data_IF_027298692045
#
_entry.id   IF_027298692045
#
_cell.length_a   1.000
_cell.length_b   1.000
_cell.length_c   1.000
_cell.angle_alpha   90.00
_cell.angle_beta   90.00
_cell.angle_gamma   90.00
#
_symmetry.space_group_name_H-M   'P 1'
#
loop_
_entity.id
_entity.type
_entity.pdbx_description
1 polymer ?
#
# COMPACT_ATOMS: atom_id res chain seq x y z
N UNK A 1 -3.25 27.41 15.99
CA UNK A 1 -2.70 26.19 17.17
C UNK A 1 -2.97 26.58 18.26
N UNK A 2 -3.43 25.54 19.00
CA UNK A 2 -4.04 25.23 20.08
C UNK A 2 -3.02 24.51 20.97
N UNK A 3 -2.72 25.20 22.56
CA UNK A 3 -1.75 24.13 23.22
C UNK A 3 -2.49 22.89 23.75
N UNK A 4 -1.74 21.80 23.61
CA UNK A 4 -2.71 20.44 24.30
C UNK A 4 -2.29 20.69 25.65
N UNK A 5 -3.20 20.94 26.84
CA UNK A 5 -3.19 20.39 27.82
C UNK A 5 -2.00 21.43 28.45
N UNK A 6 -1.85 22.39 28.31
CA UNK A 6 -1.00 23.88 28.64
C UNK A 6 0.36 23.23 28.73
N UNK A 7 0.91 22.41 28.05
CA UNK A 7 2.15 21.95 28.05
C UNK A 7 2.90 22.36 27.25
N UNK A 8 3.95 23.49 27.08
CA UNK A 8 4.58 24.39 26.44
C UNK A 8 5.16 23.58 25.69
N UNK A 9 5.76 22.81 25.34
CA UNK A 9 6.11 21.92 24.26
C UNK A 9 5.21 20.75 23.17
N UNK A 10 4.18 20.73 23.80
CA UNK A 10 3.43 20.55 22.91
C UNK A 10 1.92 20.93 22.15
N UNK A 11 1.96 20.60 20.38
CA UNK A 11 0.47 21.33 19.89
C UNK A 11 0.41 20.65 18.97
N UNK A 12 -0.53 21.28 18.43
CA UNK A 12 -1.56 20.56 16.64
C UNK A 12 -1.52 21.84 16.00
N UNK A 13 -0.87 20.97 14.79
CA UNK A 13 -0.96 22.00 13.60
C UNK A 13 -1.83 21.36 12.43
N UNK A 14 -2.91 21.37 11.69
CA UNK A 14 -3.64 20.75 10.69
C UNK A 14 -3.39 21.75 9.50
N UNK A 15 -2.95 21.18 8.43
CA UNK A 15 -3.33 21.72 7.05
C UNK A 15 -4.46 21.13 6.27
N UNK A 16 -5.43 21.43 5.87
CA UNK A 16 -6.46 20.97 4.65
C UNK A 16 -6.11 21.06 3.07
N UNK A 17 -6.21 19.98 2.56
CA UNK A 17 -5.62 20.28 1.06
C UNK A 17 -6.68 19.28 0.29
N UNK A 18 -7.56 19.82 -0.66
CA UNK A 18 -8.07 19.11 -1.67
C UNK A 18 -7.13 18.41 -2.61
N UNK A 19 -7.18 16.75 -2.86
CA UNK A 19 -6.56 16.51 -3.58
C UNK A 19 -7.43 15.62 -4.58
N UNK A 20 -7.21 15.88 -5.69
CA UNK A 20 -7.22 15.12 -6.69
C UNK A 20 -7.35 13.63 -7.09
N UNK A 21 -7.61 12.97 -8.07
CA UNK A 21 -8.13 11.56 -8.20
C UNK A 21 -6.38 11.39 -7.74
N UNK A 22 -5.36 10.05 -7.88
CA UNK A 22 -4.26 9.55 -7.74
C UNK A 22 -3.32 9.44 -6.56
N UNK A 23 -2.48 8.89 -6.04
CA UNK A 23 -1.41 8.86 -4.91
C UNK A 23 -0.98 10.22 -4.62
N UNK A 24 -1.12 10.71 -3.97
CA UNK A 24 -0.33 11.70 -3.46
C UNK A 24 0.57 11.25 -2.36
N UNK A 25 1.95 11.79 -2.44
CA UNK A 25 2.85 11.74 -1.18
C UNK A 25 2.37 13.22 -0.49
N UNK A 26 1.96 12.97 0.98
CA UNK A 26 2.14 14.14 1.61
C UNK A 26 2.78 14.04 2.59
N UNK A 27 3.87 15.46 2.54
CA UNK A 27 4.97 15.52 3.69
C UNK A 27 4.56 16.56 4.40
N UNK A 28 4.39 16.56 5.74
CA UNK A 28 4.16 17.55 6.58
C UNK A 28 5.39 18.04 6.90
N UNK A 29 5.67 19.04 7.32
CA UNK A 29 6.92 19.80 7.80
C UNK A 29 6.51 21.11 8.65
N UNK A 30 7.07 20.93 10.20
CA UNK A 30 6.91 21.90 11.04
C UNK A 30 8.05 22.67 11.13
N UNK A 31 8.33 23.96 11.02
CA UNK A 31 9.55 24.74 10.94
C UNK A 31 9.23 26.17 11.96
N UNK A 32 10.55 26.42 12.80
CA UNK A 32 10.53 27.11 13.57
C UNK A 32 10.78 26.95 15.02
N UNK A 33 9.71 27.51 15.90
CA UNK A 33 10.13 27.33 17.01
C UNK A 33 9.44 25.79 18.02
N UNK A 34 9.13 24.95 17.15
CA UNK A 34 8.80 23.60 16.64
C UNK A 34 9.14 22.92 15.57
N UNK A 35 10.01 21.90 15.76
CA UNK A 35 10.48 20.80 14.30
C UNK A 35 10.21 19.78 14.41
N UNK A 36 9.66 19.46 12.96
CA UNK A 36 8.86 18.34 13.03
C UNK A 36 8.80 17.68 11.57
N UNK A 37 8.82 16.49 10.82
CA UNK A 37 8.53 16.22 9.88
C UNK A 37 8.06 14.44 9.42
N UNK A 38 7.15 14.28 9.07
CA UNK A 38 6.51 13.10 8.62
C UNK A 38 5.74 12.91 7.21
N UNK A 39 5.96 12.34 6.70
CA UNK A 39 5.00 11.87 5.56
C UNK A 39 4.42 10.31 5.11
N UNK A 40 3.36 10.35 4.49
CA UNK A 40 2.08 9.52 4.18
C UNK A 40 1.76 9.23 3.05
N UNK A 41 1.50 8.62 2.54
CA UNK A 41 1.15 8.19 0.67
C UNK A 41 -0.95 8.57 1.09
N UNK A 42 -1.69 9.17 0.18
CA UNK A 42 -2.92 9.27 0.06
C UNK A 42 -3.36 9.07 -1.13
N UNK A 43 -4.15 7.88 -1.39
CA UNK A 43 -4.72 7.48 -2.75
C UNK A 43 -6.61 8.24 -2.56
N UNK A 44 -6.69 8.35 -3.68
CA UNK A 44 -7.92 9.28 -4.06
C UNK A 44 -8.33 8.82 -5.37
N UNK A 45 -9.62 8.12 -5.60
CA UNK A 45 -10.30 6.84 -6.35
C UNK A 45 -11.28 7.49 -6.49
N UNK A 46 -11.99 7.16 -7.59
CA UNK A 46 -13.18 7.39 -8.21
C UNK A 46 -13.06 6.08 -9.11
N UNK A 47 -13.77 5.19 -8.36
CA UNK A 47 -14.28 3.84 -9.10
C UNK A 47 -15.22 3.85 -10.17
N UNK A 48 -14.77 2.99 -11.28
CA UNK A 48 -15.87 2.42 -12.51
C UNK A 48 -15.35 1.06 -12.45
N UNK A 49 -16.35 0.34 -12.45
CA UNK A 49 -16.32 -1.01 -12.75
C UNK A 49 -15.82 -1.89 -11.89
N UNK A 50 -14.94 -3.26 -11.82
CA UNK A 50 -13.93 -3.94 -10.73
C UNK A 50 -12.97 -3.15 -10.95
N UNK A 51 -12.34 -3.01 -9.62
CA UNK A 51 -11.39 -1.91 -9.07
C UNK A 51 -11.05 -3.03 -7.28
N UNK A 52 -9.44 -2.29 -7.26
CA UNK A 52 -8.87 -2.40 -6.09
C UNK A 52 -8.22 -1.36 -6.15
N UNK A 53 -8.27 -0.28 -4.53
CA UNK A 53 -7.60 0.84 -3.75
C UNK A 53 -7.19 0.52 -2.84
N UNK A 54 -6.54 1.27 -2.32
CA UNK A 54 -5.52 1.02 -0.92
C UNK A 54 -4.71 2.32 -0.60
N UNK A 55 -4.67 2.45 0.73
CA UNK A 55 -3.45 3.22 1.12
C UNK A 55 -3.37 3.03 2.56
N UNK A 56 -2.16 2.95 2.93
CA UNK A 56 -1.61 2.56 4.63
C UNK A 56 0.29 2.22 4.51
N UNK A 57 0.46 1.55 5.67
CA UNK A 57 1.71 0.81 6.08
C UNK A 57 1.46 -0.44 6.43
N UNK A 58 2.60 -1.45 6.23
CA UNK A 58 2.93 -2.18 7.01
C UNK A 58 4.39 -1.93 7.66
N UNK A 59 3.70 -2.98 8.91
CA UNK A 59 5.16 -3.13 9.86
C UNK A 59 5.90 -4.02 9.96
N UNK A 60 7.49 -3.85 9.55
CA UNK A 60 8.01 -4.78 8.68
C UNK A 60 8.63 -5.92 9.94
N UNK A 61 8.34 -7.48 9.62
CA UNK A 61 8.75 -8.14 10.55
C UNK A 61 9.93 -9.05 9.81
N UNK A 62 9.52 -10.08 9.30
CA UNK A 62 10.08 -10.68 8.43
C UNK A 62 10.61 -10.11 6.69
N UNK A 63 11.01 -9.12 6.15
CA UNK A 63 11.22 -9.32 5.16
C UNK A 63 12.37 -9.73 4.06
N UNK A 64 11.94 -9.99 2.97
CA UNK A 64 12.83 -10.73 2.02
C UNK A 64 13.97 -9.92 0.94
N UNK A 65 14.55 -10.99 0.11
CA UNK A 65 15.58 -10.12 -0.84
C UNK A 65 16.41 -9.12 -0.96
N UNK A 66 16.67 -9.06 -2.11
CA UNK A 66 18.29 -7.91 -1.99
C UNK A 66 17.79 -6.83 -0.79
N UNK A 67 16.69 -6.59 -1.58
CA UNK A 67 16.39 -4.76 -0.29
C UNK A 67 15.66 -5.33 0.63
N UNK A 68 15.64 -6.35 0.73
CA UNK A 68 14.68 -7.08 2.65
C UNK A 68 14.79 -5.11 3.59
N UNK A 69 13.52 -5.05 3.30
CA UNK A 69 12.99 -3.80 4.18
C UNK A 69 13.62 -4.16 5.49
N UNK A 70 13.94 -3.26 6.77
CA UNK A 70 14.30 -2.62 7.48
C UNK A 70 13.63 -3.60 8.94
N UNK A 71 13.63 -4.59 9.63
CA UNK A 71 12.97 -4.73 10.86
C UNK A 71 12.56 -3.42 11.86
N UNK A 72 10.88 -3.51 12.21
CA UNK A 72 10.25 -2.74 12.58
C UNK A 72 9.99 -1.18 12.18
N UNK A 73 11.05 -1.19 10.78
CA UNK A 73 10.66 0.32 9.76
C UNK A 73 9.07 0.12 9.24
N UNK A 74 8.57 1.43 8.46
CA UNK A 74 6.98 1.19 7.99
C UNK A 74 7.57 1.03 6.61
N UNK A 75 6.57 0.19 6.11
CA UNK A 75 6.47 -0.03 4.43
C UNK A 75 5.22 0.50 4.10
N UNK A 76 5.67 2.16 3.39
CA UNK A 76 4.04 2.71 3.09
C UNK A 76 3.51 2.46 1.57
N UNK A 77 2.07 2.28 1.33
CA UNK A 77 2.04 1.99 0.18
C UNK A 77 0.52 2.70 0.02
N UNK A 78 0.55 2.98 -1.52
CA UNK A 78 -0.96 3.40 -1.88
C UNK A 78 -0.44 3.35 -3.32
N UNK A 79 -2.33 2.77 -3.89
CA UNK A 79 -2.35 2.13 -5.26
C UNK A 79 -4.18 2.59 -5.65
N UNK A 80 -3.98 2.19 -6.76
CA UNK A 80 -5.53 2.27 -7.14
C UNK A 80 -5.14 1.45 -8.73
N UNK A 81 -5.90 0.68 -8.86
CA UNK A 81 -5.95 -0.68 -9.80
C UNK A 81 -7.84 -0.88 -10.22
N UNK A 82 -8.29 -0.33 -11.63
CA UNK A 82 -8.92 -0.08 -12.03
C UNK A 82 -9.51 -0.88 -13.37
N UNK A 83 -10.77 -1.53 -13.83
CA UNK A 83 -11.01 -1.83 -15.14
C UNK A 83 -11.54 -0.86 -16.14
N UNK A 84 -10.44 0.04 -16.80
CA UNK A 84 -11.56 0.93 -17.46
C UNK A 84 -12.31 0.63 -18.58
N UNK A 85 -11.92 -0.66 -19.04
CA UNK A 85 -12.48 -1.57 -20.03
C UNK A 85 -12.11 -2.80 -19.65
N UNK A 86 -13.11 -3.80 -20.40
CA UNK A 86 -12.56 -5.27 -20.29
C UNK A 86 -11.48 -6.23 -20.59
N UNK A 87 -10.48 -5.09 -21.30
CA UNK A 87 -9.51 -6.08 -21.28
C UNK A 87 -8.32 -5.67 -20.69
N UNK A 88 -7.79 -4.50 -20.50
CA UNK A 88 -6.43 -4.15 -19.68
C UNK A 88 -6.71 -2.72 -18.43
N UNK A 89 -6.09 -3.67 -17.39
CA UNK A 89 -5.93 -2.85 -16.00
C UNK A 89 -5.16 -1.77 -15.96
N UNK A 90 -5.69 -0.46 -15.35
CA UNK A 90 -5.12 0.16 -15.55
C UNK A 90 -4.97 1.17 -14.06
N UNK A 91 -4.13 1.98 -13.50
CA UNK A 91 -3.44 2.31 -12.18
C UNK A 91 -2.14 2.90 -12.00
N UNK A 92 -2.00 3.07 -10.88
CA UNK A 92 -0.98 3.13 -10.35
C UNK A 92 -0.65 2.65 -8.95
N UNK A 93 0.65 2.30 -8.59
CA UNK A 93 1.11 1.78 -7.54
C UNK A 93 2.09 2.49 -7.11
N UNK A 94 2.45 2.96 -5.77
CA UNK A 94 3.27 3.66 -5.24
C UNK A 94 3.92 2.94 -3.29
N UNK A 95 5.02 2.68 -3.77
CA UNK A 95 5.44 1.81 -2.25
C UNK A 95 6.46 2.58 -2.21
N UNK A 96 7.39 3.02 -0.85
CA UNK A 96 8.36 3.51 0.13
C UNK A 96 8.51 2.35 1.31
N UNK A 97 9.83 1.88 1.25
CA UNK A 97 10.28 1.30 2.09
C UNK A 97 11.82 1.26 2.96
N UNK A 98 12.34 1.37 3.65
CA UNK A 98 14.02 1.46 4.15
C UNK A 98 14.21 -0.02 4.06
N UNK A 99 15.98 0.10 3.83
CA UNK A 99 16.37 -1.37 3.27
C UNK A 99 17.67 -0.55 3.96
N UNK A 100 18.88 -1.31 4.85
CA UNK A 100 20.22 -0.59 4.97
C UNK A 100 20.06 0.84 5.74
N UNK A 101 19.51 1.89 6.39
CA UNK A 101 19.52 2.54 6.11
C UNK A 101 19.16 3.94 5.27
N UNK A 102 18.98 3.25 3.88
CA UNK A 102 18.53 3.78 2.84
C UNK A 102 16.93 3.96 2.51
N UNK A 103 16.34 5.17 1.58
CA UNK A 103 15.40 4.94 1.36
C UNK A 103 14.65 4.56 0.02
N UNK A 104 13.88 3.61 -0.46
CA UNK A 104 13.83 3.14 -1.64
C UNK A 104 12.20 3.29 -1.85
N UNK A 105 11.63 3.53 -3.66
CA UNK A 105 10.75 3.63 -4.20
C UNK A 105 10.35 3.05 -5.26
N UNK A 106 9.41 2.35 -4.64
CA UNK A 106 9.01 1.17 -6.47
C UNK A 106 7.77 2.06 -6.68
N UNK A 107 7.80 2.07 -7.97
CA UNK A 107 6.08 3.04 -8.98
C UNK A 107 6.12 2.46 -9.64
N UNK A 108 4.93 1.29 -10.33
CA UNK A 108 4.45 0.74 -11.12
C UNK A 108 4.55 1.90 -12.36
N UNK A 109 4.43 1.28 -13.41
CA UNK A 109 4.87 1.80 -14.79
C UNK A 109 3.58 1.05 -15.92
N UNK A 110 3.21 0.00 -15.58
CA UNK A 110 2.24 -0.34 -16.55
C UNK A 110 1.50 -1.49 -15.42
N UNK A 111 0.02 -1.40 -15.73
CA UNK A 111 -0.51 -2.82 -14.69
C UNK A 111 -0.81 -3.89 -16.11
N UNK A 112 0.03 -5.06 -15.53
CA UNK A 112 -0.33 -6.12 -16.60
C UNK A 112 -1.41 -7.05 -16.10
N UNK A 113 -2.30 -7.35 -15.10
CA UNK A 113 -3.07 -7.89 -14.68
C UNK A 113 -4.02 -7.49 -13.12
N UNK A 114 -5.11 -7.42 -13.02
CA UNK A 114 -6.00 -7.75 -12.28
C UNK A 114 -7.23 -8.86 -11.43
N UNK A 115 -6.81 -9.52 -10.91
CA UNK A 115 -7.78 -10.43 -10.16
C UNK A 115 -8.48 -9.99 -9.21
N UNK A 116 -10.00 -9.55 -9.45
CA UNK A 116 -10.91 -10.00 -8.26
C UNK A 116 -11.95 -11.04 -7.99
N UNK A 117 -11.89 -11.36 -6.61
CA UNK A 117 -13.12 -12.40 -6.27
C UNK A 117 -13.32 -11.85 -4.75
N UNK A 118 -14.74 -12.36 -4.27
CA UNK A 118 -15.07 -12.67 -3.09
C UNK A 118 -15.46 -13.85 -2.31
N UNK A 119 -14.53 -13.91 -1.42
CA UNK A 119 -15.08 -15.22 -0.51
C UNK A 119 -15.06 -14.74 1.03
N UNK A 120 -16.04 -15.79 1.43
CA UNK A 120 -16.42 -16.22 2.43
C UNK A 120 -15.09 -16.29 3.82
N UNK A 121 -14.79 -16.14 4.82
CA UNK A 121 -13.98 -16.97 5.61
C UNK A 121 -13.64 -18.42 6.17
N UNK A 122 -14.54 -18.59 5.45
CA UNK A 122 -14.37 -20.76 4.70
C UNK A 122 -13.90 -20.83 3.79
N UNK A 123 -13.44 -19.50 2.72
CA UNK A 123 -13.78 -20.01 1.14
C UNK A 123 -14.60 -19.88 -0.12
N UNK A 124 -15.36 -19.87 0.68
CA UNK A 124 -16.74 -20.40 -0.30
C UNK A 124 -17.00 -19.14 -1.10
N UNK A 125 -17.50 -18.92 -2.25
CA UNK A 125 -18.20 -17.77 -3.16
C UNK A 125 -18.92 -17.34 -2.18
N UNK A 126 -18.81 -15.58 -2.00
CA UNK A 126 -20.18 -15.02 -1.73
C UNK A 126 -20.04 -13.14 -2.37
N UNK A 127 -21.24 -13.38 -2.15
CA UNK A 127 -21.96 -11.90 -3.22
C UNK A 127 -21.96 -10.58 -2.20
N UNK A 128 -21.56 -9.59 -2.18
CA UNK A 128 -22.13 -8.09 -1.73
C UNK A 128 -20.68 -7.71 -1.53
N UNK A 129 -21.05 -6.21 -0.73
CA UNK A 129 -19.74 -5.35 -0.47
C UNK A 129 -18.61 -6.29 0.19
N UNK A 130 -17.43 -6.14 0.45
CA UNK A 130 -16.21 -6.45 1.15
C UNK A 130 -16.64 -6.15 2.78
N UNK A 131 -17.00 -7.44 3.33
CA UNK A 131 -16.87 -7.46 4.71
C UNK A 131 -16.43 -8.31 5.80
N UNK A 132 -16.91 -8.59 6.81
CA UNK A 132 -16.26 -10.08 7.59
C UNK A 132 -16.43 -10.80 7.40
N UNK A 133 -17.65 -11.33 6.77
CA UNK A 133 -18.90 -12.33 6.10
C UNK A 133 -17.97 -12.79 4.99
N UNK A 134 -17.98 -11.73 3.79
CA UNK A 134 -17.55 -11.63 2.59
C UNK A 134 -16.36 -10.54 2.30
N UNK A 135 -14.94 -11.28 2.09
CA UNK A 135 -13.86 -10.83 1.36
C UNK A 135 -13.95 -10.33 0.01
N UNK A 136 -13.42 -9.35 0.02
CA UNK A 136 -12.82 -8.85 -1.70
C UNK A 136 -11.35 -9.22 -1.24
N UNK A 137 -10.98 -10.09 -2.62
CA UNK A 137 -9.67 -10.33 -2.49
C UNK A 137 -9.22 -9.79 -4.04
N UNK A 138 -7.75 -9.66 -3.86
CA UNK A 138 -7.23 -8.87 -5.41
C UNK A 138 -6.08 -9.38 -5.32
N UNK A 139 -5.52 -10.33 -6.59
CA UNK A 139 -3.63 -9.80 -7.23
C UNK A 139 -3.73 -8.98 -8.17
N UNK A 140 -2.63 -8.54 -8.06
CA UNK A 140 -2.27 -7.72 -9.49
C UNK A 140 -0.70 -7.52 -9.88
N UNK A 141 -0.58 -7.78 -10.82
CA UNK A 141 1.41 -7.64 -11.81
C UNK A 141 1.18 -6.77 -11.89
N UNK A 142 2.60 -5.84 -12.07
CA UNK A 142 2.14 -5.04 -12.78
C UNK A 142 4.19 -4.92 -13.23
N UNK A 143 4.55 -3.88 -14.50
CA UNK A 143 5.63 -3.47 -14.54
C UNK A 143 5.92 -2.39 -13.15
N UNK A 144 7.27 -2.13 -12.96
CA UNK A 144 8.01 -1.47 -12.36
C UNK A 144 8.98 -1.23 -12.24
N UNK A 145 9.99 0.49 -11.45
CA UNK A 145 10.91 0.96 -11.27
C UNK A 145 10.90 0.91 -10.17
N UNK A 146 12.24 0.59 -9.26
CA UNK A 146 12.72 0.88 -8.14
C UNK A 146 14.06 2.06 -8.33
N UNK A 147 14.16 2.89 -7.44
CA UNK A 147 14.01 4.04 -7.39
C UNK A 147 15.75 4.05 -7.20
N UNK A 148 16.43 4.77 -7.93
CA UNK A 148 18.09 4.44 -7.88
C UNK A 148 18.58 2.51 -8.11
N UNK A 149 18.38 1.72 -8.62
CA UNK A 149 18.41 0.41 -8.78
C UNK A 149 17.93 0.23 -10.34
N UNK A 150 16.69 0.87 -10.74
CA UNK A 150 16.50 -0.20 -12.30
C UNK A 150 14.83 -0.08 -12.27
N UNK A 151 14.88 -0.46 -13.69
CA UNK A 151 12.91 -0.27 -14.60
C UNK A 151 12.95 -1.82 -14.77
N UNK A 152 11.92 -1.63 -15.29
CA UNK A 152 11.02 -3.32 -15.83
C UNK A 152 11.16 -4.40 -14.96
N UNK A 153 10.97 -4.30 -13.57
CA UNK A 153 10.86 -4.86 -12.53
C UNK A 153 9.33 -5.56 -12.35
N UNK A 154 9.25 -6.70 -12.17
CA UNK A 154 7.91 -7.33 -11.73
C UNK A 154 7.59 -7.24 -10.22
N UNK A 155 6.05 -6.35 -10.27
CA UNK A 155 5.91 -6.20 -9.07
C UNK A 155 4.30 -7.01 -8.86
N UNK A 156 4.15 -7.86 -7.89
CA UNK A 156 3.23 -8.48 -7.39
C UNK A 156 2.25 -7.73 -6.20
N UNK A 157 1.32 -7.65 -6.00
CA UNK A 157 0.62 -7.57 -4.76
C UNK A 157 -0.43 -8.62 -4.71
N UNK A 158 -0.78 -9.25 -3.36
CA UNK A 158 -2.00 -9.39 -3.01
C UNK A 158 -2.46 -8.63 -2.14
N UNK A 159 -3.92 -8.96 -1.71
CA UNK A 159 -4.44 -8.44 -0.68
C UNK A 159 -5.96 -8.56 -0.16
N UNK A 160 -6.91 -8.62 0.59
CA UNK A 160 -7.63 -9.18 1.48
C UNK A 160 -8.25 -7.78 2.12
N UNK A 161 -9.41 -6.92 1.63
CA UNK A 161 -10.32 -6.41 2.31
C UNK A 161 -11.49 -7.05 3.07
N UNK A 162 -11.44 -6.88 4.12
CA UNK A 162 -12.31 -7.41 5.25
C UNK A 162 -13.62 -6.81 5.99
N UNK A 163 -13.81 -5.63 5.11
CA UNK A 163 -14.58 -4.56 5.07
C UNK A 163 -14.24 -3.54 5.83
N UNK A 164 -14.80 -2.40 6.16
CA UNK A 164 -14.81 -1.35 6.66
C UNK A 164 -14.24 -0.93 8.12
N UNK A 165 -13.85 -0.60 9.24
CA UNK A 165 -12.87 0.81 8.80
C UNK A 165 -11.65 -0.04 8.36
N UNK A 166 -11.38 -1.45 7.53
CA UNK A 166 -10.09 -2.06 7.09
C UNK A 166 -9.04 -2.59 8.27
N UNK A 167 -9.72 -2.44 9.54
CA UNK A 167 -8.29 -2.84 10.61
C UNK A 167 -8.35 -4.05 10.61
N UNK A 168 -8.87 -5.23 9.73
CA UNK A 168 -8.63 -6.28 9.69
C UNK A 168 -7.75 -7.02 7.84
N UNK A 169 -7.52 -5.54 6.97
CA UNK A 169 -6.71 -6.04 6.03
C UNK A 169 -5.83 -6.40 5.75
N UNK A 170 -5.38 -7.18 5.14
CA UNK A 170 -3.90 -8.06 4.24
C UNK A 170 -3.54 -7.56 3.76
N UNK A 171 -2.05 -7.66 3.25
CA UNK A 171 -1.58 -6.95 1.90
C UNK A 171 -0.14 -7.53 1.91
N UNK A 172 0.08 -8.16 1.18
CA UNK A 172 1.53 -8.67 0.34
C UNK A 172 1.98 -8.17 -0.47
N UNK A 173 3.31 -7.97 -0.55
CA UNK A 173 4.26 -7.16 -1.72
C UNK A 173 5.49 -7.96 -1.78
N UNK A 174 5.76 -8.34 -3.04
CA UNK A 174 6.52 -8.77 -3.78
C UNK A 174 7.37 -7.86 -5.04
N UNK A 175 8.65 -7.85 -4.68
CA UNK A 175 9.35 -7.21 -6.48
C UNK A 175 10.16 -8.19 -6.60
N UNK A 176 9.99 -8.55 -8.01
CA UNK A 176 11.42 -9.34 -8.70
C UNK A 176 11.80 -8.50 -9.73
N UNK A 177 13.06 -9.17 -10.12
CA UNK A 177 14.18 -8.96 -11.45
C UNK A 177 14.30 -10.31 -11.72
N UNK A 178 13.83 -10.15 -12.89
CA UNK A 178 13.78 -11.89 -13.36
C UNK A 178 12.97 -13.00 -12.23
N UNK A 179 13.90 -13.43 -12.04
CA UNK A 179 14.53 -14.64 -11.15
C UNK A 179 14.59 -14.34 -9.33
N UNK A 180 15.40 -13.10 -9.59
CA UNK A 180 15.84 -12.42 -8.33
C UNK A 180 15.22 -12.02 -7.64
N UNK A 181 14.67 -12.14 -6.30
CA UNK A 181 13.55 -11.70 -5.21
C UNK A 181 14.83 -10.22 -5.33
N UNK A 182 13.98 -9.12 -5.60
CA UNK A 182 14.39 -8.06 -4.86
C UNK A 182 14.44 -7.44 -3.22
N UNK A 183 12.37 -7.97 -3.44
CA UNK A 183 11.56 -7.53 -1.99
C UNK A 183 10.65 -7.97 -1.71
N UNK A 184 10.59 -8.82 -0.67
CA UNK A 184 8.90 -9.59 -0.11
C UNK A 184 8.71 -8.59 1.25
N UNK A 185 7.61 -8.38 1.53
CA UNK A 185 7.15 -7.75 2.77
C UNK A 185 7.29 -8.50 3.84
N UNK A 186 6.69 -9.76 3.50
CA UNK A 186 6.80 -10.97 4.63
C UNK A 186 7.54 -12.25 4.04
N UNK A 187 8.36 -12.61 4.47
CA UNK A 187 9.26 -13.75 3.49
C UNK A 187 9.22 -15.13 4.32
N UNK A 188 8.40 -16.45 3.76
CA UNK A 188 8.35 -17.39 4.45
C UNK A 188 9.74 -18.24 4.27
N UNK A 189 10.50 -17.85 3.25
CA UNK A 189 11.53 -18.69 2.81
C UNK A 189 11.64 -19.35 1.54
N UNK A 190 10.25 -19.35 1.06
CA UNK A 190 9.09 -19.44 -0.38
C UNK A 190 8.54 -18.34 -0.93
N UNK A 191 7.99 -18.21 -0.16
CA UNK A 191 7.00 -16.64 -0.92
C UNK A 191 6.63 -15.66 -0.05
N UNK A 192 6.29 -14.51 -0.59
CA UNK A 192 5.55 -13.53 0.42
C UNK A 192 4.18 -13.92 0.91
N UNK A 193 3.61 -13.63 2.41
CA UNK A 193 2.46 -13.90 2.38
C UNK A 193 1.66 -12.49 3.06
N UNK A 194 0.80 -12.37 3.13
CA UNK A 194 -0.20 -11.33 3.48
C UNK A 194 0.23 -10.91 4.76
N UNK A 195 0.33 -9.64 4.98
CA UNK A 195 0.61 -9.09 6.67
C UNK A 195 -0.81 -8.04 7.07
N UNK A 196 -1.13 -8.04 7.90
CA UNK A 196 -2.40 -7.18 8.77
C UNK A 196 -1.65 -5.89 8.45
N UNK A 197 -2.24 -4.61 8.02
CA UNK A 197 -2.06 -3.34 8.16
C UNK A 197 -1.53 -2.66 9.20
N UNK A 198 -0.30 -2.22 9.79
CA UNK A 198 -0.01 -1.55 10.63
C UNK A 198 -1.10 0.05 10.84
N UNK A 199 -1.89 0.55 9.21
CA UNK A 199 -2.96 1.17 9.36
C UNK A 199 -3.39 1.52 7.80
N UNK A 200 -4.57 2.25 8.06
CA UNK A 200 -4.47 2.05 6.69
C UNK A 200 -5.70 1.57 6.20
N UNK A 201 -6.46 1.32 4.98
CA UNK A 201 -7.74 0.72 4.60
C UNK A 201 -7.57 0.06 3.33
N UNK A 202 -8.39 -0.61 3.01
CA UNK A 202 -8.02 -1.48 1.21
C UNK A 202 -9.69 -1.58 1.21
N UNK A 203 -10.19 -1.11 0.02
CA UNK A 203 -11.71 -1.56 -0.92
C UNK A 203 -11.42 -2.24 -1.99
N UNK A 204 -11.54 -3.30 -2.17
CA UNK A 204 -12.15 -3.83 -3.57
C UNK A 204 -13.55 -4.45 -3.59
N UNK A 205 -14.05 -4.04 -4.84
CA UNK A 205 -14.89 -4.17 -5.55
C UNK A 205 -15.16 -4.70 -7.15
#
# INVERSE_FOLDING_TARGET
>A
MALINGDTTTGTASCTVVLGLDAHQIDVIINNYYVGSTSAIVEVAQPNGSFATGGGYLTIANAGGTYAADTGSKMNFGFNVSYKNARTPKGHVNIVFRSGGNTYQIKSTAIDSLGITFKTPSGQPCSGPASPECYGIADFRSKANLTGVGGNLTLQMTLTDKGEPGASDTIGITLWNGNNLLLSSEWTGAQTIETLLGGGNLAVH
#
